data_IF_711060964717
#
_entry.id   IF_711060964717
#
_cell.length_a   1.000
_cell.length_b   1.000
_cell.length_c   1.000
_cell.angle_alpha   90.00
_cell.angle_beta   90.00
_cell.angle_gamma   90.00
#
_symmetry.space_group_name_H-M   'P 1'
#
loop_
_entity.id
_entity.type
_entity.pdbx_description
1 polymer ?
#
# COMPACT_ATOMS: atom_id res chain seq x y z
N UNK A 1 69.36 62.27 -45.90
CA UNK A 1 70.13 61.70 -45.39
C UNK A 1 69.18 60.36 -44.74
N UNK A 2 69.84 59.52 -45.75
CA UNK A 2 69.85 57.59 -45.48
C UNK A 2 70.74 57.59 -43.75
N UNK A 3 70.30 56.61 -42.93
CA UNK A 3 71.10 55.18 -42.67
C UNK A 3 70.13 54.86 -41.65
N UNK A 4 69.29 54.15 -41.86
CA UNK A 4 69.62 52.36 -41.20
C UNK A 4 70.26 51.81 -40.61
N UNK A 5 69.23 50.56 -40.37
CA UNK A 5 69.69 49.78 -39.39
C UNK A 5 69.44 49.00 -38.09
N UNK A 6 68.52 47.85 -37.44
CA UNK A 6 68.21 47.16 -36.57
C UNK A 6 67.97 47.29 -35.03
N UNK A 7 67.37 46.37 -35.32
CA UNK A 7 66.20 45.30 -34.16
C UNK A 7 67.75 44.25 -33.73
N UNK A 8 67.52 43.84 -32.45
CA UNK A 8 67.24 42.84 -31.82
C UNK A 8 66.80 42.67 -30.99
N UNK A 9 65.73 41.82 -29.88
CA UNK A 9 65.17 40.32 -29.39
C UNK A 9 65.03 39.93 -27.90
N UNK A 10 64.48 39.87 -27.29
CA UNK A 10 64.20 39.00 -26.46
C UNK A 10 64.74 39.11 -25.11
N UNK A 11 63.72 39.40 -24.03
CA UNK A 11 63.25 38.19 -22.62
C UNK A 11 62.42 39.91 -21.58
N UNK A 12 61.26 38.75 -20.97
CA UNK A 12 61.11 37.20 -20.20
C UNK A 12 59.66 36.91 -20.22
N UNK A 13 59.29 36.13 -20.55
CA UNK A 13 58.35 35.01 -20.61
C UNK A 13 57.70 34.96 -18.91
N UNK A 14 56.32 35.05 -18.63
CA UNK A 14 55.77 33.93 -17.23
C UNK A 14 54.33 33.90 -17.86
N UNK A 15 53.63 32.25 -18.29
CA UNK A 15 52.74 31.97 -18.32
C UNK A 15 52.17 31.02 -17.51
N UNK A 16 50.89 31.61 -16.27
CA UNK A 16 50.11 31.15 -15.07
C UNK A 16 49.03 30.70 -15.85
N UNK A 17 49.31 29.31 -16.56
CA UNK A 17 47.88 28.21 -16.02
C UNK A 17 48.62 26.87 -15.43
N UNK A 18 48.18 26.93 -14.20
CA UNK A 18 47.83 25.34 -13.65
C UNK A 18 46.39 24.67 -12.93
N UNK A 19 46.01 25.93 -13.06
CA UNK A 19 44.86 25.32 -12.07
C UNK A 19 43.34 24.66 -12.65
N UNK A 20 42.94 25.35 -14.24
CA UNK A 20 42.44 24.69 -14.91
C UNK A 20 42.34 23.37 -15.57
N UNK A 21 43.64 23.10 -15.78
CA UNK A 21 43.70 21.59 -16.09
C UNK A 21 43.15 20.34 -14.91
N UNK A 22 43.58 20.89 -13.44
CA UNK A 22 43.57 19.66 -12.90
C UNK A 22 42.31 19.39 -12.33
N UNK A 23 41.44 20.61 -12.60
CA UNK A 23 39.56 20.63 -12.61
C UNK A 23 39.20 19.51 -13.75
N UNK A 24 39.36 20.29 -14.28
CA UNK A 24 39.31 19.14 -15.93
C UNK A 24 39.77 17.68 -15.84
N UNK A 25 41.04 17.95 -15.16
CA UNK A 25 41.72 15.82 -15.10
C UNK A 25 40.94 15.32 -13.90
N UNK A 26 40.05 16.38 -13.01
CA UNK A 26 39.48 15.35 -12.00
C UNK A 26 37.64 14.70 -12.33
N UNK A 27 37.36 15.88 -13.00
CA UNK A 27 35.97 15.78 -13.81
C UNK A 27 36.31 14.34 -14.61
N UNK A 28 37.10 14.38 -15.56
CA UNK A 28 37.41 13.25 -16.63
C UNK A 28 37.35 11.95 -15.72
N UNK A 29 38.14 12.03 -14.88
CA UNK A 29 37.84 10.85 -13.71
C UNK A 29 36.68 10.48 -12.83
N UNK A 30 36.11 11.17 -12.80
CA UNK A 30 34.79 11.07 -12.29
C UNK A 30 34.11 10.03 -13.06
N UNK A 31 33.83 10.94 -14.45
CA UNK A 31 32.99 10.23 -15.27
C UNK A 31 33.48 8.68 -15.96
N UNK A 32 34.82 8.71 -16.44
CA UNK A 32 34.99 7.32 -16.37
C UNK A 32 34.98 6.98 -15.38
N UNK A 33 35.22 7.25 -13.94
CA UNK A 33 34.99 6.49 -12.96
C UNK A 33 33.60 5.88 -12.64
N UNK A 34 32.59 6.66 -13.51
CA UNK A 34 31.45 6.50 -13.52
C UNK A 34 30.58 5.45 -14.07
N UNK A 35 31.25 5.69 -15.49
CA UNK A 35 31.00 4.92 -16.68
C UNK A 35 31.56 3.50 -16.26
N UNK A 36 32.67 3.40 -15.88
CA UNK A 36 33.21 1.64 -15.37
C UNK A 36 32.44 1.21 -14.32
N UNK A 37 31.93 2.11 -13.33
CA UNK A 37 30.41 1.12 -12.08
C UNK A 37 29.51 0.97 -12.77
N UNK A 38 28.91 1.72 -13.71
CA UNK A 38 27.92 1.60 -14.56
C UNK A 38 27.99 0.68 -15.96
N UNK A 39 29.17 0.07 -16.44
CA UNK A 39 29.32 -1.19 -16.88
C UNK A 39 29.45 -2.52 -16.50
N UNK A 40 30.01 -2.67 -14.71
CA UNK A 40 30.24 -3.38 -14.10
C UNK A 40 28.96 -3.83 -13.54
N UNK A 41 28.18 -3.16 -13.43
CA UNK A 41 26.71 -2.67 -12.86
C UNK A 41 25.89 -3.75 -13.80
N UNK A 42 25.92 -3.38 -15.13
CA UNK A 42 25.17 -3.66 -16.35
C UNK A 42 25.80 -5.18 -16.78
N UNK A 43 26.94 -5.40 -16.65
CA UNK A 43 27.57 -6.58 -16.97
C UNK A 43 27.09 -8.08 -15.57
N UNK A 44 27.01 -7.31 -14.67
CA UNK A 44 26.49 -8.11 -13.60
C UNK A 44 24.84 -8.33 -13.45
N UNK A 45 24.04 -7.49 -13.90
CA UNK A 45 22.73 -7.87 -14.07
C UNK A 45 22.57 -8.45 -15.47
N UNK A 46 23.27 -8.64 -16.45
CA UNK A 46 23.05 -9.44 -17.29
C UNK A 46 23.59 -10.61 -17.70
N UNK A 47 24.78 -11.08 -16.67
CA UNK A 47 24.86 -12.30 -16.10
C UNK A 47 23.55 -13.24 -15.17
N UNK A 48 23.12 -12.58 -14.83
CA UNK A 48 22.04 -13.17 -13.42
C UNK A 48 21.09 -13.13 -14.17
N UNK A 49 20.57 -13.49 -15.09
CA UNK A 49 19.51 -13.33 -16.64
C UNK A 49 19.32 -13.94 -17.71
N UNK A 50 20.86 -15.23 -17.66
CA UNK A 50 20.61 -16.31 -18.37
C UNK A 50 20.63 -17.59 -18.25
N UNK A 51 19.90 -17.56 -17.05
CA UNK A 51 19.06 -19.33 -16.81
C UNK A 51 17.52 -18.86 -17.02
N UNK A 52 16.71 -18.95 -17.85
CA UNK A 52 15.50 -18.85 -18.34
C UNK A 52 14.97 -19.13 -19.30
N UNK A 53 15.38 -18.79 -20.47
CA UNK A 53 14.85 -18.61 -21.76
C UNK A 53 15.58 -19.83 -22.94
N UNK A 54 15.10 -20.61 -22.72
CA UNK A 54 14.90 -21.95 -23.60
C UNK A 54 13.61 -22.47 -24.18
N UNK A 55 12.46 -22.06 -24.78
CA UNK A 55 12.27 -22.47 -26.03
C UNK A 55 10.77 -21.86 -26.23
N UNK A 56 10.59 -20.95 -27.56
CA UNK A 56 9.83 -20.87 -28.37
C UNK A 56 9.52 -22.21 -29.53
N UNK A 57 8.29 -22.53 -29.41
CA UNK A 57 7.86 -22.97 -30.76
C UNK A 57 6.32 -22.40 -31.07
N UNK A 58 5.62 -21.86 -32.20
CA UNK A 58 5.03 -21.60 -32.72
C UNK A 58 3.42 -22.24 -32.40
N UNK A 59 2.08 -21.16 -32.62
CA UNK A 59 0.86 -21.81 -32.92
C UNK A 59 0.50 -22.94 -33.44
N UNK A 60 -1.05 -23.66 -33.22
CA UNK A 60 -1.70 -23.61 -34.45
C UNK A 60 -3.11 -24.40 -33.36
N UNK A 61 -4.44 -23.88 -33.91
CA UNK A 61 -5.68 -23.83 -33.35
C UNK A 61 -5.89 -24.88 -32.82
N UNK A 62 -7.30 -25.03 -32.13
CA UNK A 62 -8.33 -26.09 -31.39
C UNK A 62 -8.94 -25.53 -30.45
N UNK A 63 -10.24 -25.57 -30.63
CA UNK A 63 -11.12 -25.62 -29.70
C UNK A 63 -11.35 -27.03 -28.45
N UNK A 64 -12.37 -26.66 -27.92
CA UNK A 64 -12.90 -27.79 -26.68
C UNK A 64 -12.09 -28.54 -25.64
N UNK A 65 -11.75 -28.27 -24.25
CA UNK A 65 -13.05 -28.68 -23.58
C UNK A 65 -12.23 -28.55 -22.22
N UNK A 66 -13.86 -27.70 -21.14
CA UNK A 66 -13.38 -27.47 -19.83
C UNK A 66 -13.26 -28.46 -19.24
N UNK A 67 -12.34 -29.54 -18.86
CA UNK A 67 -12.42 -30.42 -17.42
C UNK A 67 -11.31 -31.21 -17.54
N UNK A 68 -10.39 -30.49 -17.00
CA UNK A 68 -9.02 -31.31 -16.20
C UNK A 68 -8.70 -30.59 -14.72
N UNK A 69 -8.17 -31.15 -14.11
CA UNK A 69 -8.31 -30.74 -12.11
C UNK A 69 -5.94 -31.05 -13.06
N UNK A 70 -5.31 -30.69 -11.82
CA UNK A 70 -4.33 -31.01 -11.27
C UNK A 70 -4.07 -31.18 -9.90
N UNK A 71 -4.06 -32.36 -9.07
CA UNK A 71 -3.69 -32.71 -7.88
C UNK A 71 -2.18 -33.03 -8.01
N UNK A 72 -1.88 -32.71 -7.15
CA UNK A 72 -0.10 -32.43 -6.59
C UNK A 72 1.12 -31.38 -6.55
N UNK A 73 0.65 -30.60 -5.27
CA UNK A 73 2.26 -30.34 -4.73
C UNK A 73 1.54 -30.21 -3.01
N UNK A 74 1.80 -31.45 -2.56
CA UNK A 74 2.32 -31.75 -1.12
C UNK A 74 3.46 -32.56 -1.61
N UNK A 75 4.52 -31.49 -0.94
CA UNK A 75 5.88 -31.72 -0.89
C UNK A 75 6.75 -30.32 -0.91
N UNK A 76 6.92 -29.91 -0.05
CA UNK A 76 8.22 -28.68 0.44
C UNK A 76 7.71 -27.56 1.02
N UNK A 77 7.31 -27.95 2.23
CA UNK A 77 7.75 -27.26 3.61
C UNK A 77 7.42 -27.96 5.07
N UNK A 78 7.76 -29.05 5.46
CA UNK A 78 7.69 -29.83 6.45
C UNK A 78 9.03 -30.04 6.61
N UNK A 79 9.85 -29.24 6.91
CA UNK A 79 11.55 -28.96 7.85
C UNK A 79 11.62 -27.67 8.48
N UNK A 80 11.34 -27.13 9.14
CA UNK A 80 12.23 -26.22 10.22
C UNK A 80 10.93 -25.68 10.91
N UNK A 81 10.60 -26.85 11.99
CA UNK A 81 10.37 -26.51 12.92
C UNK A 81 11.02 -27.64 14.21
N UNK A 82 11.83 -27.25 14.52
CA UNK A 82 12.53 -28.62 15.86
C UNK A 82 13.38 -27.43 16.25
N UNK A 83 13.74 -26.32 16.97
CA UNK A 83 14.26 -25.89 18.36
C UNK A 83 14.81 -24.78 18.45
N UNK A 84 13.85 -24.26 19.82
CA UNK A 84 14.24 -23.92 20.87
C UNK A 84 12.70 -23.58 21.48
N UNK A 85 12.60 -24.35 22.77
CA UNK A 85 11.89 -24.21 23.74
C UNK A 85 12.69 -24.30 25.29
N UNK A 86 12.13 -22.98 26.17
CA UNK A 86 12.68 -22.44 27.47
C UNK A 86 13.17 -21.70 27.26
N UNK A 87 12.69 -20.47 27.81
CA UNK A 87 12.10 -19.61 29.25
C UNK A 87 11.77 -18.27 28.50
N UNK A 88 10.47 -18.27 29.45
CA UNK A 88 10.53 -17.88 30.61
C UNK A 88 9.69 -16.57 31.13
N UNK A 89 8.68 -16.79 31.87
CA UNK A 89 7.58 -15.67 31.98
C UNK A 89 7.79 -14.40 31.92
N UNK A 90 6.94 -13.56 32.03
CA UNK A 90 6.07 -12.33 32.35
C UNK A 90 5.18 -11.79 31.64
N UNK A 91 3.66 -12.16 32.49
CA UNK A 91 2.82 -10.91 31.79
C UNK A 91 2.87 -10.07 32.25
N UNK A 92 2.42 -8.50 32.55
CA UNK A 92 1.73 -7.80 33.19
C UNK A 92 0.07 -7.61 32.67
N UNK A 93 -0.83 -8.29 33.82
CA UNK A 93 -2.25 -7.51 34.08
C UNK A 93 -2.25 -6.28 34.90
N UNK A 94 -3.30 -5.26 34.43
CA UNK A 94 -2.67 -3.86 35.32
C UNK A 94 -3.91 -4.11 36.90
N UNK A 95 -3.53 -3.24 37.17
CA UNK A 95 -4.58 -2.62 38.60
C UNK A 95 -4.19 -1.98 40.38
N UNK A 96 -3.90 -0.33 39.80
CA UNK A 96 -4.64 -0.15 41.27
C UNK A 96 -3.94 0.72 42.15
N UNK A 97 -4.09 1.57 42.05
CA UNK A 97 -3.96 3.31 43.03
C UNK A 97 -3.20 2.77 44.53
N UNK A 98 -2.17 3.94 45.09
CA UNK A 98 -2.43 4.74 45.47
C UNK A 98 -1.03 5.51 46.13
N UNK A 99 -0.42 6.57 46.30
CA UNK A 99 0.48 7.81 46.64
C UNK A 99 0.91 8.66 45.98
N UNK A 100 0.50 9.71 46.56
CA UNK A 100 0.97 11.03 46.32
C UNK A 100 1.92 11.65 46.83
N UNK A 101 2.53 12.20 46.78
CA UNK A 101 2.86 13.60 47.11
C UNK A 101 2.98 14.86 46.35
N UNK A 102 2.24 15.49 46.98
CA UNK A 102 1.95 17.29 46.74
C UNK A 102 3.75 17.81 46.01
N UNK A 103 3.24 18.89 45.17
CA UNK A 103 4.50 19.81 44.54
C UNK A 103 3.50 20.44 43.44
N UNK A 104 2.63 21.33 43.46
CA UNK A 104 1.72 21.98 42.22
C UNK A 104 2.90 22.83 42.25
N UNK A 105 3.37 23.43 41.77
CA UNK A 105 3.26 24.56 40.82
C UNK A 105 2.48 25.00 39.50
N UNK A 106 1.85 25.72 39.62
CA UNK A 106 0.88 26.07 38.96
C UNK A 106 1.62 26.44 37.03
N UNK A 107 2.10 24.91 36.09
CA UNK A 107 2.27 25.95 35.11
C UNK A 107 0.90 26.30 34.52
N UNK A 108 0.82 27.91 34.02
CA UNK A 108 0.09 28.49 33.94
C UNK A 108 -0.74 27.66 32.30
N UNK A 109 -1.85 27.45 32.35
CA UNK A 109 -2.31 26.65 30.89
C UNK A 109 -2.32 27.92 29.77
N UNK A 110 -1.62 27.28 28.60
CA UNK A 110 -1.33 28.05 27.52
C UNK A 110 -3.10 28.13 26.96
N UNK A 111 -3.50 29.25 26.61
CA UNK A 111 -4.73 29.36 25.89
C UNK A 111 -5.46 28.31 24.97
N UNK A 112 -6.02 27.67 25.33
CA UNK A 112 -6.93 26.82 24.22
C UNK A 112 -6.68 27.08 22.62
N UNK A 113 -5.84 26.75 21.93
CA UNK A 113 -6.00 27.05 20.78
C UNK A 113 -7.53 26.63 19.81
N UNK A 114 -8.11 27.86 19.47
CA UNK A 114 -9.58 27.45 18.70
C UNK A 114 -9.58 26.70 17.86
N UNK A 115 -10.57 25.33 18.25
CA UNK A 115 -10.60 24.30 16.81
C UNK A 115 -11.11 24.84 15.69
N UNK A 116 -10.30 24.99 14.51
CA UNK A 116 -10.56 25.17 13.16
C UNK A 116 -12.20 24.37 12.77
N UNK A 117 -13.12 24.99 12.14
CA UNK A 117 -14.25 24.33 11.50
C UNK A 117 -14.05 23.46 10.82
N UNK A 118 -15.12 22.55 10.83
CA UNK A 118 -14.63 21.02 9.74
C UNK A 118 -14.76 21.56 8.42
N UNK A 119 -13.72 21.26 8.02
CA UNK A 119 -13.54 21.64 6.16
C UNK A 119 -12.11 22.33 6.03
N UNK A 120 -11.80 23.29 7.86
CA UNK A 120 -10.82 24.06 7.56
C UNK A 120 -9.57 23.25 7.66
N UNK A 121 -8.72 22.92 7.06
CA UNK A 121 -7.11 22.25 7.00
C UNK A 121 -6.20 23.55 7.52
N UNK A 122 -5.68 23.39 9.29
CA UNK A 122 -4.74 23.84 9.57
C UNK A 122 -3.39 23.88 8.32
N UNK A 123 -3.14 25.39 8.23
CA UNK A 123 -2.22 25.79 7.63
C UNK A 123 -0.97 25.37 8.30
N UNK A 124 -0.12 24.90 6.97
CA UNK A 124 1.26 24.48 7.70
C UNK A 124 2.14 25.68 7.90
N UNK A 125 2.58 25.84 9.22
CA UNK A 125 3.43 27.31 9.15
C UNK A 125 4.90 26.91 8.83
N UNK A 126 5.51 27.35 7.97
CA UNK A 126 7.30 27.46 7.91
C UNK A 126 7.86 28.48 7.84
N UNK A 127 8.80 28.13 8.74
CA UNK A 127 10.23 28.82 9.09
C UNK A 127 11.65 28.27 7.86
N UNK A 128 12.21 29.54 7.89
CA UNK A 128 13.36 29.41 6.55
C UNK A 128 14.04 28.35 6.42
N UNK A 129 14.32 27.55 7.24
CA UNK A 129 14.70 26.49 7.58
C UNK A 129 13.38 25.32 6.44
N UNK A 130 12.38 25.09 7.05
CA UNK A 130 11.74 24.05 6.49
C UNK A 130 11.38 24.75 5.01
N UNK A 131 11.02 26.27 4.18
CA UNK A 131 11.44 26.67 3.47
C UNK A 131 12.44 26.21 2.26
N UNK A 132 13.76 26.40 2.71
CA UNK A 132 14.90 25.64 1.81
C UNK A 132 14.63 23.80 2.15
N UNK A 133 14.57 23.55 3.02
CA UNK A 133 14.61 21.99 3.14
C UNK A 133 13.13 21.49 2.43
N UNK A 134 11.83 21.73 2.11
CA UNK A 134 11.07 21.62 1.25
C UNK A 134 11.04 22.06 -0.06
N UNK A 135 11.59 23.44 -0.15
CA UNK A 135 11.90 23.49 -2.07
C UNK A 135 12.92 22.87 -2.31
N UNK A 136 14.14 22.32 -1.39
CA UNK A 136 15.10 21.37 -1.91
C UNK A 136 14.43 20.30 -2.46
N UNK A 137 13.90 19.54 -1.61
CA UNK A 137 13.01 18.08 -1.67
C UNK A 137 11.96 18.56 -3.18
N UNK A 138 10.96 19.18 -3.37
CA UNK A 138 10.58 20.06 -4.40
C UNK A 138 10.75 19.41 -5.64
N UNK A 139 11.97 19.99 -5.70
CA UNK A 139 12.99 20.34 -7.18
C UNK A 139 13.60 19.17 -7.56
N UNK A 140 14.26 18.12 -6.00
CA UNK A 140 14.10 16.94 -6.57
C UNK A 140 13.42 16.38 -6.89
N UNK A 141 12.08 16.03 -6.92
CA UNK A 141 10.79 15.16 -7.02
C UNK A 141 10.93 15.74 -8.58
N UNK A 142 10.71 16.98 -8.80
CA UNK A 142 9.83 17.37 -9.67
C UNK A 142 11.88 17.33 -11.14
N UNK A 143 12.52 17.16 -10.56
CA UNK A 143 13.45 16.65 -11.31
C UNK A 143 13.78 15.25 -11.84
N UNK A 144 12.85 14.42 -10.93
CA UNK A 144 12.68 12.62 -11.46
C UNK A 144 11.08 12.44 -11.95
N UNK A 145 10.13 13.72 -11.73
CA UNK A 145 8.68 13.44 -11.75
C UNK A 145 8.90 13.97 -13.89
N UNK A 146 9.61 14.65 -13.75
CA UNK A 146 9.87 15.34 -15.32
C UNK A 146 10.52 14.18 -16.70
N UNK A 147 11.06 13.30 -15.95
CA UNK A 147 12.21 11.86 -16.70
C UNK A 147 11.23 10.83 -16.45
N UNK A 148 10.59 10.75 -15.84
CA UNK A 148 9.27 9.72 -15.70
C UNK A 148 8.40 10.18 -16.85
N UNK A 149 7.67 11.33 -16.71
CA UNK A 149 6.71 11.64 -17.62
C UNK A 149 7.02 12.01 -18.95
N UNK A 150 8.54 11.87 -19.61
CA UNK A 150 9.13 11.96 -20.43
C UNK A 150 9.28 10.75 -20.73
N UNK A 151 8.83 9.56 -19.84
CA UNK A 151 9.06 7.98 -20.31
C UNK A 151 8.30 7.36 -21.42
N UNK A 152 8.71 6.71 -22.11
CA UNK A 152 7.43 5.68 -23.25
C UNK A 152 6.59 4.87 -22.16
N UNK A 153 7.16 4.67 -21.23
CA UNK A 153 6.19 3.20 -20.29
C UNK A 153 5.49 4.50 -19.17
N UNK A 154 4.26 4.64 -19.67
CA UNK A 154 3.46 5.45 -18.51
C UNK A 154 2.68 3.74 -17.69
N UNK A 155 3.29 3.88 -16.27
CA UNK A 155 3.21 2.82 -15.34
C UNK A 155 3.67 1.83 -14.90
N UNK A 156 3.92 1.20 -13.69
CA UNK A 156 4.51 0.35 -12.82
C UNK A 156 4.80 1.04 -11.03
N UNK A 157 5.24 0.19 -10.61
CA UNK A 157 5.09 0.35 -9.43
C UNK A 157 6.46 1.89 -9.07
N UNK A 158 7.21 1.79 -9.94
CA UNK A 158 8.33 3.25 -9.62
C UNK A 158 7.42 4.41 -10.41
N UNK A 159 6.72 4.52 -11.16
CA UNK A 159 5.29 5.13 -11.24
C UNK A 159 4.56 6.13 -10.43
N UNK A 160 3.82 4.63 -10.02
CA UNK A 160 2.64 4.98 -9.04
C UNK A 160 3.58 5.61 -7.49
N UNK A 161 4.82 5.30 -7.44
CA UNK A 161 5.32 5.83 -5.83
C UNK A 161 5.58 6.87 -6.23
N UNK A 162 6.14 7.49 -7.27
CA UNK A 162 6.67 8.79 -7.91
C UNK A 162 5.39 9.52 -7.69
N UNK A 163 4.35 9.31 -8.03
CA UNK A 163 3.03 9.95 -8.28
C UNK A 163 2.35 10.30 -6.75
N UNK A 164 2.56 9.06 -5.97
CA UNK A 164 2.09 9.30 -4.46
C UNK A 164 3.18 9.79 -4.11
N UNK A 165 4.05 10.17 -3.98
CA UNK A 165 5.32 11.55 -3.72
C UNK A 165 4.90 12.86 -3.88
N UNK A 166 4.56 13.08 -4.83
CA UNK A 166 4.06 14.11 -5.39
C UNK A 166 2.88 14.53 -4.93
N UNK A 167 1.67 13.50 -5.01
CA UNK A 167 0.22 13.89 -4.02
C UNK A 167 0.67 14.12 -3.02
N UNK A 168 1.65 13.62 -2.01
CA UNK A 168 1.58 13.77 -0.71
C UNK A 168 2.81 15.05 -0.51
N UNK A 169 3.69 15.57 -1.79
CA UNK A 169 3.77 17.18 -1.01
C UNK A 169 2.69 17.99 -1.30
N UNK A 170 1.85 17.67 -2.32
CA UNK A 170 1.17 19.34 -2.78
C UNK A 170 -0.08 18.79 -1.86
N UNK A 171 -0.20 17.77 -1.33
CA UNK A 171 -1.13 17.53 0.29
C UNK A 171 -0.80 18.23 1.20
N UNK A 172 0.13 18.42 1.81
CA UNK A 172 1.10 18.34 2.85
C UNK A 172 1.20 20.08 2.78
N UNK A 173 0.94 20.64 1.67
CA UNK A 173 0.78 21.86 0.84
C UNK A 173 0.19 22.35 1.22
N UNK A 174 -1.36 21.85 0.71
CA UNK A 174 -2.44 23.02 0.10
C UNK A 174 -2.94 24.12 1.10
N UNK A 175 -2.27 24.71 2.32
CA UNK A 175 -2.47 25.15 2.98
C UNK A 175 -1.11 25.73 3.82
N UNK A 176 -0.51 27.12 2.98
CA UNK A 176 0.64 27.29 3.76
C UNK A 176 0.25 28.99 4.34
N UNK A 177 1.54 29.06 5.68
CA UNK A 177 1.76 30.39 6.22
C UNK A 177 3.33 30.36 6.57
N UNK A 178 3.44 31.33 6.75
CA UNK A 178 4.92 31.52 6.52
C UNK A 178 5.26 32.69 8.12
N UNK A 179 7.05 32.00 8.58
CA UNK A 179 7.48 32.89 9.60
C UNK A 179 7.30 34.49 9.27
N UNK A 180 7.62 35.34 10.18
CA UNK A 180 8.03 36.83 9.79
C UNK A 180 9.19 37.07 9.36
N UNK A 181 10.25 36.04 9.50
CA UNK A 181 11.76 36.27 9.10
C UNK A 181 11.65 35.83 7.63
N UNK A 182 11.10 34.83 7.24
CA UNK A 182 11.04 34.38 5.86
C UNK A 182 11.08 35.52 5.14
N UNK A 183 11.95 35.79 3.52
CA UNK A 183 11.71 37.00 2.91
C UNK A 183 10.93 36.86 1.95
N UNK A 184 10.31 37.83 1.56
CA UNK A 184 9.11 37.86 0.18
C UNK A 184 9.61 37.05 -1.01
N UNK A 185 11.12 36.97 -1.37
CA UNK A 185 11.66 36.50 -2.55
C UNK A 185 11.64 34.96 -1.96
N UNK A 186 11.88 34.27 -0.98
CA UNK A 186 12.35 33.00 -0.34
C UNK A 186 10.68 32.71 -0.61
N UNK A 187 10.26 33.84 -0.21
CA UNK A 187 8.16 32.65 -0.08
C UNK A 187 8.03 32.85 -1.53
N UNK A 188 8.10 33.88 -2.72
CA UNK A 188 7.65 33.88 -3.91
C UNK A 188 8.53 32.35 -4.64
N UNK A 189 9.43 32.24 -4.25
CA UNK A 189 10.08 31.28 -4.88
C UNK A 189 9.97 30.08 -4.41
N UNK A 190 8.99 29.99 -3.12
CA UNK A 190 8.59 28.52 -2.51
C UNK A 190 6.89 27.74 -3.14
N UNK A 191 6.72 29.24 -2.90
CA UNK A 191 5.18 29.23 -3.67
C UNK A 191 5.22 28.76 -5.46
N UNK A 192 5.97 29.43 -5.59
CA UNK A 192 6.19 29.24 -7.57
C UNK A 192 6.73 27.49 -7.71
N UNK A 193 7.97 27.16 -7.05
CA UNK A 193 7.88 25.50 -6.92
C UNK A 193 6.80 24.85 -6.53
N UNK A 194 5.84 24.90 -5.59
CA UNK A 194 4.48 23.85 -5.31
C UNK A 194 3.89 24.02 -6.18
N UNK A 195 3.25 25.41 -6.95
CA UNK A 195 2.65 25.07 -8.22
C UNK A 195 3.51 24.22 -9.32
N UNK A 196 4.62 24.78 -9.47
CA UNK A 196 5.07 23.36 -10.59
C UNK A 196 5.22 21.84 -9.95
N UNK A 197 5.14 21.93 -8.88
CA UNK A 197 4.93 20.29 -7.91
C UNK A 197 3.25 19.66 -8.79
N UNK A 198 1.90 21.14 -8.50
CA UNK A 198 0.90 20.79 -8.30
C UNK A 198 0.55 20.42 -9.85
N UNK A 199 1.19 21.04 -10.12
CA UNK A 199 1.24 21.01 -11.83
C UNK A 199 0.96 19.62 -12.83
N UNK A 200 2.65 19.41 -12.36
CA UNK A 200 3.66 17.72 -12.87
C UNK A 200 2.52 17.08 -12.22
N UNK A 201 2.39 16.46 -11.25
CA UNK A 201 1.54 16.07 -9.86
C UNK A 201 0.28 15.66 -10.97
N UNK A 202 -0.68 16.60 -11.37
CA UNK A 202 -1.72 16.72 -12.26
C UNK A 202 -1.48 15.97 -13.26
N UNK A 203 -0.59 16.57 -14.08
CA UNK A 203 -0.17 16.10 -15.54
C UNK A 203 -0.02 14.06 -15.42
N UNK A 204 0.79 13.51 -14.47
CA UNK A 204 1.22 12.46 -13.88
C UNK A 204 0.04 11.91 -13.92
N UNK A 205 -0.86 12.57 -12.75
CA UNK A 205 -2.28 11.58 -12.98
C UNK A 205 -3.32 11.43 -14.02
N UNK A 206 -3.17 12.60 -14.63
CA UNK A 206 -3.49 12.32 -16.08
C UNK A 206 -3.09 11.14 -17.06
N UNK A 207 -1.83 10.98 -17.16
CA UNK A 207 -1.24 10.30 -17.63
C UNK A 207 -1.75 8.85 -16.75
N UNK A 208 -1.89 8.38 -16.05
CA UNK A 208 -2.03 7.78 -15.26
C UNK A 208 -3.53 6.97 -15.10
N UNK A 209 -4.50 8.42 -15.32
CA UNK A 209 -6.48 7.54 -14.88
C UNK A 209 -7.07 7.22 -15.23
N UNK A 210 -7.23 6.77 -16.97
CA UNK A 210 -7.59 5.97 -17.71
C UNK A 210 -7.39 4.42 -17.20
N UNK A 211 -5.88 4.03 -16.76
CA UNK A 211 -5.90 2.19 -16.13
C UNK A 211 -6.48 2.55 -14.74
N UNK A 212 -6.42 3.26 -14.00
CA UNK A 212 -6.55 3.31 -12.87
C UNK A 212 -8.12 2.99 -12.47
N UNK A 213 -9.11 3.68 -13.95
CA UNK A 213 -10.08 3.40 -14.11
C UNK A 213 -10.69 2.21 -14.31
N UNK A 214 -9.98 1.77 -15.23
CA UNK A 214 -10.41 0.40 -15.87
C UNK A 214 -9.73 -0.65 -14.86
N UNK A 215 -8.59 -0.67 -14.09
CA UNK A 215 -8.14 -1.31 -13.02
C UNK A 215 -9.25 -1.60 -12.33
N UNK A 216 -10.24 -0.56 -11.53
CA UNK A 216 -11.12 -0.11 -10.89
C UNK A 216 -12.49 -0.60 -11.26
N UNK A 217 -12.90 -0.19 -12.66
CA UNK A 217 -14.34 -0.89 -12.90
C UNK A 217 -14.03 -2.73 -13.51
N UNK A 218 -13.10 -3.08 -13.90
CA UNK A 218 -12.73 -4.70 -13.69
C UNK A 218 -12.73 -4.97 -12.33
N UNK A 219 -11.63 -4.64 -11.22
CA UNK A 219 -12.64 -5.10 -10.25
C UNK A 219 -13.71 -5.05 -9.23
N UNK A 220 -14.44 -4.31 -9.70
CA UNK A 220 -15.92 -3.96 -9.41
C UNK A 220 -16.92 -5.06 -10.03
N UNK A 221 -16.93 -5.24 -11.17
CA UNK A 221 -17.45 -6.30 -12.12
C UNK A 221 -16.56 -7.74 -11.34
N UNK A 222 -15.97 -7.68 -11.43
CA UNK A 222 -15.76 -9.47 -11.40
C UNK A 222 -16.06 -9.57 -9.83
N UNK A 223 -15.41 -8.64 -8.69
CA UNK A 223 -16.20 -8.69 -7.42
C UNK A 223 -17.83 -8.89 -7.64
N UNK A 224 -18.49 -8.42 -8.31
CA UNK A 224 -20.31 -8.09 -8.63
C UNK A 224 -20.23 -9.92 -9.39
N UNK A 225 -19.49 -10.12 -10.48
CA UNK A 225 -19.68 -11.69 -11.17
C UNK A 225 -19.47 -12.56 -9.86
N UNK A 226 -18.57 -12.50 -8.66
CA UNK A 226 -18.61 -13.48 -8.03
C UNK A 226 -19.88 -13.71 -7.00
N UNK A 227 -20.06 -12.32 -6.77
CA UNK A 227 -21.45 -12.06 -5.52
C UNK A 227 -22.37 -13.11 -6.35
N UNK A 228 -22.62 -12.59 -7.23
CA UNK A 228 -23.85 -12.97 -8.33
C UNK A 228 -24.04 -14.47 -8.34
N UNK A 229 -22.26 -15.26 -8.60
CA UNK A 229 -22.14 -16.67 -8.82
C UNK A 229 -22.31 -17.06 -7.28
N UNK A 230 -21.93 -16.99 -6.47
CA UNK A 230 -22.30 -17.02 -4.71
C UNK A 230 -23.63 -17.06 -4.04
N UNK A 231 -24.05 -16.51 -4.75
CA UNK A 231 -26.13 -16.08 -4.36
C UNK A 231 -26.39 -17.06 -3.85
N UNK A 232 -26.51 -18.18 -4.27
CA UNK A 232 -27.04 -19.70 -3.95
C UNK A 232 -26.89 -20.03 -2.91
N UNK A 233 -25.21 -20.19 -2.52
CA UNK A 233 -25.08 -20.58 -1.40
C UNK A 233 -24.92 -19.38 -0.21
N UNK A 234 -24.76 -18.13 -0.76
CA UNK A 234 -24.88 -16.97 1.03
C UNK A 234 -26.77 -17.44 0.90
N UNK A 235 -27.45 -17.71 0.03
CA UNK A 235 -29.00 -17.72 0.57
C UNK A 235 -29.10 -19.02 1.52
N UNK A 236 -28.50 -20.36 0.89
CA UNK A 236 -28.67 -21.38 1.55
C UNK A 236 -27.83 -21.02 3.15
N UNK A 237 -26.59 -20.78 3.00
CA UNK A 237 -26.15 -20.09 4.53
C UNK A 237 -27.62 -19.41 5.54
N UNK A 238 -28.06 -18.81 4.67
CA UNK A 238 -29.34 -17.34 5.19
C UNK A 238 -30.15 -18.10 6.09
N UNK A 239 -30.55 -19.83 5.27
CA UNK A 239 -31.83 -20.30 5.59
C UNK A 239 -31.45 -20.84 6.72
N UNK A 240 -30.59 -20.90 7.67
CA UNK A 240 -29.87 -21.55 8.78
C UNK A 240 -29.72 -22.96 8.78
N UNK A 241 -29.39 -23.34 8.19
CA UNK A 241 -28.86 -24.80 8.08
C UNK A 241 -27.53 -24.84 8.91
N UNK A 242 -27.18 -26.10 9.17
CA UNK A 242 -25.79 -26.26 10.27
C UNK A 242 -25.09 -26.36 9.15
N UNK A 243 -23.82 -25.67 8.93
CA UNK A 243 -22.49 -25.91 8.12
C UNK A 243 -21.86 -26.43 8.70
N UNK A 244 -20.44 -27.17 7.85
CA UNK A 244 -19.32 -27.93 8.52
C UNK A 244 -18.47 -27.02 8.08
N UNK A 245 -17.18 -26.28 8.77
CA UNK A 245 -16.08 -25.79 7.94
C UNK A 245 -15.22 -26.27 6.70
N UNK A 246 -16.05 -27.74 6.45
CA UNK A 246 -15.47 -28.14 5.36
C UNK A 246 -16.97 -27.84 3.89
N UNK A 247 -17.40 -27.47 4.48
CA UNK A 247 -18.76 -27.29 3.78
C UNK A 247 -18.66 -25.96 2.31
N UNK A 248 -19.09 -26.52 1.03
CA UNK A 248 -18.85 -25.46 -0.06
C UNK A 248 -19.40 -24.19 -0.28
N UNK A 249 -20.41 -23.95 1.00
CA UNK A 249 -20.84 -22.96 1.41
C UNK A 249 -20.17 -21.86 1.93
N UNK A 250 -19.35 -22.68 2.98
CA UNK A 250 -18.06 -21.73 3.77
C UNK A 250 -17.12 -21.17 2.73
N UNK A 251 -16.22 -22.71 2.42
CA UNK A 251 -15.59 -22.15 1.00
C UNK A 251 -15.56 -20.80 0.20
N UNK A 252 -16.80 -20.99 0.21
CA UNK A 252 -17.58 -19.65 -1.15
C UNK A 252 -17.44 -18.47 -0.70
N UNK A 253 -17.88 -18.44 0.77
CA UNK A 253 -17.94 -17.26 1.08
C UNK A 253 -16.64 -16.75 1.79
N UNK A 254 -15.32 -17.61 2.06
CA UNK A 254 -14.02 -17.28 1.93
C UNK A 254 -13.63 -16.94 0.97
N UNK A 255 -13.60 -17.53 0.11
CA UNK A 255 -13.20 -16.70 -1.42
C UNK A 255 -13.47 -15.62 -2.11
N UNK A 256 -15.02 -15.38 -1.57
CA UNK A 256 -15.50 -13.86 -1.49
C UNK A 256 -15.00 -12.83 -0.96
N UNK A 257 -14.52 -13.29 0.46
CA UNK A 257 -13.79 -12.27 1.50
C UNK A 257 -12.32 -12.17 0.66
N UNK A 258 -11.63 -12.89 0.51
CA UNK A 258 -10.61 -13.21 -0.38
C UNK A 258 -10.61 -11.62 -1.48
N UNK A 259 -11.59 -11.64 -2.48
CA UNK A 259 -12.04 -11.14 -3.31
C UNK A 259 -12.43 -9.67 -2.71
N UNK A 260 -13.55 -9.77 -1.98
CA UNK A 260 -13.07 -8.36 -1.10
C UNK A 260 -11.93 -7.85 -0.61
N UNK A 261 -10.83 -8.31 -0.11
CA UNK A 261 -9.51 -7.79 0.56
C UNK A 261 -8.65 -7.18 -0.67
N UNK A 262 -8.72 -8.01 -2.07
CA UNK A 262 -8.37 -7.55 -3.28
C UNK A 262 -8.67 -6.38 -3.78
N UNK A 263 -9.61 -6.32 -3.56
CA UNK A 263 -10.90 -5.25 -4.04
C UNK A 263 -10.19 -3.67 -2.97
N UNK A 264 -10.45 -3.84 -2.04
CA UNK A 264 -10.11 -3.08 -0.74
C UNK A 264 -8.27 -2.79 -1.13
N UNK A 265 -7.76 -3.42 -1.40
CA UNK A 265 -6.12 -3.49 -1.57
C UNK A 265 -6.46 -2.20 -2.74
N UNK A 266 -6.75 -2.16 -4.21
CA UNK A 266 -6.98 -1.53 -5.19
C UNK A 266 -7.40 0.03 -4.78
N UNK A 267 -8.67 -0.11 -4.02
CA UNK A 267 -9.33 1.24 -3.58
C UNK A 267 -8.73 1.64 -3.33
N UNK A 268 -7.65 1.39 -1.85
CA UNK A 268 -6.64 1.83 -0.94
C UNK A 268 -6.04 2.99 -2.00
N UNK A 269 -4.57 1.79 -2.49
CA UNK A 269 -4.07 1.80 -3.45
C UNK A 269 -4.49 3.17 -4.46
N UNK A 270 -5.39 3.02 -5.78
CA UNK A 270 -6.19 3.49 -5.49
C UNK A 270 -6.16 5.07 -5.75
N UNK A 271 -7.16 5.16 -4.07
CA UNK A 271 -7.31 6.51 -3.27
C UNK A 271 -6.44 7.13 -2.80
N UNK A 272 -5.02 6.59 -2.64
CA UNK A 272 -3.94 7.66 -2.09
C UNK A 272 -3.28 8.44 -3.26
N UNK A 273 -3.42 7.62 -4.69
CA UNK A 273 -2.76 8.09 -5.91
C UNK A 273 -3.52 9.66 -6.20
N UNK A 274 -5.28 9.37 -5.82
CA UNK A 274 -5.96 10.41 -6.67
C UNK A 274 -7.06 10.56 -5.44
N UNK A 275 -6.77 11.59 -4.64
CA UNK A 275 -7.69 12.42 -3.84
C UNK A 275 -8.13 13.77 -4.69
N UNK A 276 -9.16 14.21 -3.69
CA UNK A 276 -10.36 14.83 -4.35
C UNK A 276 -9.39 16.03 -4.62
N UNK A 277 -8.46 16.76 -4.18
CA UNK A 277 -8.19 18.18 -5.03
C UNK A 277 -7.29 18.05 -6.03
N UNK A 278 -7.07 16.81 -6.91
CA UNK A 278 -6.83 16.58 -8.00
C UNK A 278 -7.97 16.50 -8.96
N UNK A 279 -8.95 17.26 -8.92
CA UNK A 279 -10.13 16.95 -9.61
C UNK A 279 -10.53 16.34 -10.35
N UNK A 280 -9.85 15.09 -10.67
CA UNK A 280 -10.26 13.81 -11.50
C UNK A 280 -11.26 12.83 -11.18
N UNK A 281 -12.81 13.14 -11.80
CA UNK A 281 -13.88 13.10 -11.58
C UNK A 281 -14.22 11.43 -12.29
N UNK A 282 -13.62 11.18 -13.10
CA UNK A 282 -13.33 9.52 -13.81
C UNK A 282 -12.95 8.63 -12.66
N UNK A 283 -11.73 8.96 -12.00
CA UNK A 283 -11.15 8.21 -11.30
C UNK A 283 -11.97 8.07 -9.81
N UNK A 284 -13.02 9.28 -9.58
CA UNK A 284 -13.68 9.40 -8.28
C UNK A 284 -15.05 8.77 -8.74
N UNK A 285 -15.36 8.98 -9.78
CA UNK A 285 -16.74 7.85 -9.86
C UNK A 285 -16.16 6.30 -9.86
N UNK A 286 -14.91 5.90 -10.93
CA UNK A 286 -15.03 4.33 -10.89
C UNK A 286 -14.53 3.66 -9.25
N UNK A 287 -13.69 4.64 -8.29
CA UNK A 287 -13.57 4.71 -6.75
C UNK A 287 -14.79 4.22 -6.07
N UNK A 288 -16.46 5.26 -5.82
CA UNK A 288 -17.56 4.99 -5.74
C UNK A 288 -17.91 3.55 -6.20
N UNK A 289 -18.30 3.31 -7.37
CA UNK A 289 -18.27 2.27 -8.22
C UNK A 289 -17.99 1.20 -7.57
N UNK A 290 -16.31 1.03 -7.13
CA UNK A 290 -15.72 -0.16 -6.37
C UNK A 290 -16.22 0.25 -5.17
N UNK A 291 -15.85 1.18 -4.33
CA UNK A 291 -16.07 0.95 -2.90
C UNK A 291 -18.18 0.47 -2.73
N UNK A 292 -19.02 0.95 -3.60
CA UNK A 292 -20.17 0.00 -3.48
C UNK A 292 -20.39 -1.32 -3.27
N UNK A 293 -19.33 -2.03 -4.82
CA UNK A 293 -19.34 -3.05 -5.09
C UNK A 293 -18.96 -3.84 -3.67
N UNK A 294 -17.79 -3.19 -3.30
CA UNK A 294 -17.27 -3.68 -2.32
C UNK A 294 -18.51 -3.73 -0.46
N UNK A 295 -19.21 -3.03 -0.58
CA UNK A 295 -19.73 -2.67 0.58
C UNK A 295 -20.96 -3.36 0.67
N UNK A 296 -21.25 -4.21 -0.61
CA UNK A 296 -22.61 -4.58 -0.86
C UNK A 296 -22.32 -6.48 -0.43
N UNK A 297 -21.24 -6.50 -1.51
CA UNK A 297 -20.33 -7.84 -0.59
C UNK A 297 -20.29 -8.09 1.11
N UNK A 298 -19.58 -7.25 1.77
CA UNK A 298 -19.32 -7.46 2.80
C UNK A 298 -20.07 -7.43 3.74
N UNK A 299 -21.51 -6.96 3.22
CA UNK A 299 -23.15 -6.51 4.26
C UNK A 299 -23.69 -8.25 3.98
N UNK A 300 -23.59 -8.78 3.04
CA UNK A 300 -23.78 -10.09 2.22
C UNK A 300 -23.01 -11.09 3.30
N UNK A 301 -21.81 -10.57 2.91
CA UNK A 301 -21.24 -11.97 4.15
C UNK A 301 -21.03 -11.55 5.61
N UNK A 302 -21.45 -10.74 5.90
CA UNK A 302 -21.90 -10.54 7.49
C UNK A 302 -22.62 -10.85 7.63
N UNK A 303 -23.80 -10.87 6.79
CA UNK A 303 -25.53 -11.58 7.29
C UNK A 303 -25.54 -13.02 6.70
N UNK A 304 -24.87 -13.26 5.84
CA UNK A 304 -24.12 -15.10 6.39
C UNK A 304 -23.52 -15.56 7.28
N UNK A 305 -22.43 -14.68 7.71
CA UNK A 305 -21.88 -15.56 8.90
C UNK A 305 -22.80 -15.34 9.76
N UNK A 306 -23.14 -14.08 10.44
CA UNK A 306 -24.44 -14.40 11.73
C UNK A 306 -25.54 -15.10 11.31
N UNK A 307 -26.03 -15.74 10.42
CA UNK A 307 -27.20 -16.32 10.56
C UNK A 307 -26.10 -17.83 10.71
N UNK A 308 -25.04 -18.25 10.08
CA UNK A 308 -24.79 -19.26 10.33
C UNK A 308 -24.17 -19.51 11.98
N UNK A 309 -23.70 -18.59 12.55
CA UNK A 309 -23.14 -18.33 14.29
C UNK A 309 -24.83 -18.61 14.85
N UNK A 310 -25.63 -18.37 14.31
CA UNK A 310 -26.88 -18.37 15.01
C UNK A 310 -27.27 -20.06 14.86
N UNK A 311 -26.71 -20.38 13.96
CA UNK A 311 -27.33 -21.77 13.05
C UNK A 311 -26.76 -22.85 14.24
N UNK A 312 -24.96 -22.75 14.27
CA UNK A 312 -24.16 -23.37 15.69
C UNK A 312 -25.06 -23.09 16.87
N UNK A 313 -25.14 -22.15 17.37
CA UNK A 313 -25.36 -21.22 18.57
C UNK A 313 -26.90 -22.04 18.77
N UNK A 314 -27.91 -22.52 18.21
CA UNK A 314 -29.14 -23.15 18.13
C UNK A 314 -28.66 -24.39 18.98
N UNK A 315 -27.96 -25.27 17.43
CA UNK A 315 -27.06 -26.75 17.41
C UNK A 315 -27.23 -26.94 18.76
N UNK A 316 -26.21 -26.64 19.56
CA UNK A 316 -25.30 -26.58 20.39
C UNK A 316 -26.36 -26.53 21.75
N UNK A 317 -27.27 -25.59 21.47
CA UNK A 317 -28.32 -25.24 22.84
C UNK A 317 -29.33 -26.41 22.75
N UNK A 318 -29.61 -27.00 21.42
CA UNK A 318 -30.68 -27.59 21.23
C UNK A 318 -30.21 -29.38 22.51
N UNK A 319 -28.57 -29.41 22.16
CA UNK A 319 -28.08 -30.84 22.41
C UNK A 319 -27.56 -30.52 23.94
N UNK A 320 -27.86 -29.56 24.72
CA UNK A 320 -27.57 -29.54 26.00
C UNK A 320 -28.40 -29.69 27.17
N UNK A 321 -30.10 -30.30 26.58
CA UNK A 321 -30.65 -31.27 27.73
C UNK A 321 -30.67 -32.43 27.70
N UNK A 322 -30.01 -32.53 26.68
CA UNK A 322 -29.72 -33.86 26.33
C UNK A 322 -29.02 -34.80 26.90
N UNK A 323 -27.92 -33.74 27.36
CA UNK A 323 -26.47 -33.62 27.26
C UNK A 323 -26.91 -34.04 29.40
N UNK A 324 -27.87 -33.63 29.34
CA UNK A 324 -27.29 -34.07 31.03
C UNK A 324 -28.30 -34.87 31.84
N UNK A 325 -28.79 -35.52 30.67
CA UNK A 325 -29.65 -36.90 30.97
C UNK A 325 -28.53 -37.98 31.15
N UNK A 326 -29.29 -39.09 32.09
CA UNK A 326 -28.56 -39.95 33.12
C UNK A 326 -28.86 -40.96 31.71
N UNK A 327 -27.40 -42.49 31.51
CA UNK A 327 -27.12 -42.99 30.96
C UNK A 327 -26.64 -43.10 29.37
N UNK A 328 -26.69 -44.08 28.78
CA UNK A 328 -26.13 -44.18 27.38
C UNK A 328 -26.39 -43.71 26.29
N UNK A 329 -27.65 -42.67 25.96
CA UNK A 329 -27.57 -42.02 25.23
C UNK A 329 -27.70 -40.51 26.00
N UNK A 330 -27.31 -40.27 27.52
CA UNK A 330 -26.72 -38.98 28.23
C UNK A 330 -25.25 -38.77 27.81
N UNK A 331 -24.69 -40.72 27.28
CA UNK A 331 -22.93 -40.14 27.14
C UNK A 331 -23.29 -39.84 25.85
N UNK A 332 -24.08 -40.38 24.92
CA UNK A 332 -23.55 -40.22 23.52
C UNK A 332 -23.79 -38.67 23.42
N UNK A 333 -24.48 -37.48 23.68
CA UNK A 333 -25.10 -36.40 23.47
C UNK A 333 -24.04 -35.50 24.15
N UNK A 334 -23.24 -36.25 25.24
CA UNK A 334 -22.07 -35.43 25.92
C UNK A 334 -21.21 -35.20 25.11
N UNK A 335 -20.57 -36.46 24.11
CA UNK A 335 -19.37 -36.61 22.96
C UNK A 335 -20.04 -35.69 22.04
N UNK A 336 -21.34 -35.52 21.12
CA UNK A 336 -21.62 -35.33 20.65
C UNK A 336 -21.75 -33.58 20.80
N UNK A 337 -22.05 -33.15 22.14
CA UNK A 337 -21.35 -31.68 22.45
C UNK A 337 -20.32 -31.30 22.35
N UNK A 338 -19.33 -32.40 23.02
CA UNK A 338 -17.68 -31.87 22.71
C UNK A 338 -17.52 -31.98 21.50
N UNK A 339 -17.69 -32.52 20.30
CA UNK A 339 -17.37 -32.56 18.85
C UNK A 339 -17.85 -31.24 18.76
N UNK A 340 -19.45 -30.88 18.73
CA UNK A 340 -19.78 -30.02 18.42
C UNK A 340 -18.92 -28.74 18.69
N UNK A 341 -18.99 -28.47 20.27
CA UNK A 341 -18.07 -27.16 20.61
C UNK A 341 -17.02 -27.43 19.65
N UNK A 342 -15.93 -28.31 19.83
CA UNK A 342 -14.68 -27.92 19.07
C UNK A 342 -14.92 -27.93 17.36
N UNK A 343 -15.96 -28.24 16.71
CA UNK A 343 -15.98 -27.24 15.20
C UNK A 343 -16.91 -26.40 15.08
N UNK A 344 -18.17 -26.28 16.09
CA UNK A 344 -17.92 -24.80 16.61
C UNK A 344 -16.72 -23.71 16.46
N UNK A 345 -16.26 -23.87 17.71
CA UNK A 345 -14.73 -23.09 17.49
C UNK A 345 -13.94 -23.08 16.31
N UNK A 346 -14.14 -23.69 15.90
CA UNK A 346 -13.17 -23.69 14.10
C UNK A 346 -13.65 -22.76 12.91
N UNK A 347 -15.32 -23.86 13.18
CA UNK A 347 -16.40 -22.31 12.40
C UNK A 347 -16.27 -21.01 12.81
N UNK A 348 -16.04 -20.52 13.89
CA UNK A 348 -16.17 -19.39 14.84
C UNK A 348 -14.74 -18.46 14.11
N UNK A 349 -13.59 -19.18 13.94
CA UNK A 349 -12.53 -18.70 13.16
C UNK A 349 -12.95 -18.00 12.08
N UNK A 350 -13.65 -19.07 11.37
CA UNK A 350 -13.81 -18.88 9.62
C UNK A 350 -14.87 -17.75 9.77
N UNK A 351 -15.48 -18.08 10.72
CA UNK A 351 -16.76 -16.68 10.52
C UNK A 351 -16.46 -15.08 10.83
N UNK A 352 -15.16 -15.18 11.66
CA UNK A 352 -14.84 -14.01 12.06
C UNK A 352 -14.23 -13.50 10.89
N UNK A 353 -13.40 -14.18 10.13
CA UNK A 353 -12.36 -14.23 9.03
C UNK A 353 -13.50 -14.14 8.21
N UNK A 354 -14.57 -14.50 7.56
CA UNK A 354 -15.47 -14.21 6.39
C UNK A 354 -16.39 -12.67 7.14
N UNK A 355 -16.69 -12.37 7.78
CA UNK A 355 -17.55 -11.25 8.42
C UNK A 355 -16.39 -9.95 8.55
N UNK A 356 -15.34 -10.47 8.14
CA UNK A 356 -14.43 -9.19 8.09
C UNK A 356 -13.85 -8.43 9.49
N UNK A 357 -14.10 -9.57 11.01
CA UNK A 357 -13.75 -8.85 11.80
C UNK A 357 -12.47 -9.01 12.66
N UNK A 358 -11.43 -10.27 11.59
CA UNK A 358 -10.33 -10.75 11.80
C UNK A 358 -9.79 -10.75 10.74
N UNK A 359 -8.05 -10.13 10.81
CA UNK A 359 -7.73 -9.79 8.93
C UNK A 359 -6.88 -11.13 8.80
N UNK A 360 -6.73 -12.57 9.28
CA UNK A 360 -6.46 -13.69 8.63
C UNK A 360 -7.02 -14.92 9.48
N UNK A 361 -6.75 -15.83 8.90
CA UNK A 361 -7.49 -17.22 9.16
C UNK A 361 -5.94 -17.85 10.08
#
# INVERSE_FOLDING_TARGET
MEHDVSQPILNASSPTRPVITGVALMLALFVATFLVLRCFHHISTMSSASKGASSRRLSDHGRHDPCDAPQDREEQQQQQQQQEDVAGAAGPLPGAVAGAPSGAEAAASAPSTPSLPAGYSSAVHLGLLDVYEKTTYMNSWLSGADAAASSVGVGGTEFDDLLRDGVKIVGELQAVTFAGHVGEEDRRDFLKTLDQCRSMTTRLAKQRESSCIDVCEVKASSLRSRFVGSSRHLEKTRRGHLLQPSDPEVQTMVGLREAVKSAQKVYNDTKSMFPDFLRLSGVQNSLKTLSAAIQEVEDSLMLAANACAESWARHLKALQPTAQTEGPDGERARQKLIEGMDTAKQMQTKLRYISGKEPSL
#
